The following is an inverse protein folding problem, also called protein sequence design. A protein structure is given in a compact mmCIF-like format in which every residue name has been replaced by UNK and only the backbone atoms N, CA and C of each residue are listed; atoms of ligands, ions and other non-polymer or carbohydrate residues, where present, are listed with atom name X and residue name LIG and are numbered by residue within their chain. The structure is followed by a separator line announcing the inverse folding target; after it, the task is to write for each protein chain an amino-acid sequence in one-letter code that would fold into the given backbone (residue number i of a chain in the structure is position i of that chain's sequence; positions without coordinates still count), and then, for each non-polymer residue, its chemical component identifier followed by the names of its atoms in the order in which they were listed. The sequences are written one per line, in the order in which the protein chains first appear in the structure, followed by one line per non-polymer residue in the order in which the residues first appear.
data_IF_556316361924
#
_entry.id   IF_556316361924
#
_cell.length_a   1.000
_cell.length_b   1.000
_cell.length_c   1.000
_cell.angle_alpha   90.00
_cell.angle_beta   90.00
_cell.angle_gamma   90.00
#
_symmetry.space_group_name_H-M   'P 1'
#
loop_
_entity.id
_entity.type
_entity.pdbx_description
1 polymer ?
#
# COMPACT_ATOMS: atom_id res chain seq x y z
N UNK A 1 -19.76 7.70 -20.67
CA UNK A 1 -19.91 7.39 -18.97
C UNK A 1 -19.00 6.49 -17.99
N UNK A 2 -18.88 4.97 -18.73
CA UNK A 2 -18.46 4.17 -17.60
C UNK A 2 -16.52 4.81 -17.23
N UNK A 3 -15.95 5.07 -18.32
CA UNK A 3 -14.53 5.52 -18.50
C UNK A 3 -14.36 6.55 -17.46
N UNK A 4 -15.10 7.53 -17.03
CA UNK A 4 -14.84 8.81 -16.44
C UNK A 4 -15.58 7.86 -15.11
N UNK A 5 -16.48 7.14 -14.77
CA UNK A 5 -17.12 6.88 -13.96
C UNK A 5 -15.62 5.51 -13.09
N UNK A 6 -14.74 4.92 -13.63
CA UNK A 6 -13.79 4.21 -13.31
C UNK A 6 -12.39 4.99 -12.78
N UNK A 7 -12.21 6.37 -13.70
CA UNK A 7 -11.47 7.16 -13.28
C UNK A 7 -11.50 8.05 -11.74
N UNK A 8 -12.91 8.27 -11.84
CA UNK A 8 -13.10 8.77 -10.31
C UNK A 8 -12.69 7.50 -9.50
N UNK A 9 -13.67 6.84 -9.25
CA UNK A 9 -13.28 5.43 -8.73
C UNK A 9 -11.91 5.13 -8.26
N UNK A 10 -11.03 5.28 -9.27
CA UNK A 10 -9.41 4.74 -9.19
C UNK A 10 -9.01 6.24 -8.00
N UNK A 11 -9.33 7.35 -8.08
CA UNK A 11 -8.78 8.27 -7.75
C UNK A 11 -9.92 7.95 -5.98
N UNK A 12 -10.49 7.77 -5.98
CA UNK A 12 -11.09 7.84 -4.58
C UNK A 12 -10.69 6.29 -3.57
N UNK A 13 -10.40 5.50 -4.30
CA UNK A 13 -9.44 4.16 -3.86
C UNK A 13 -8.52 4.21 -3.46
N UNK A 14 -7.54 5.44 -4.83
CA UNK A 14 -6.00 5.68 -4.35
C UNK A 14 -5.69 6.32 -2.99
N UNK A 15 -6.51 7.35 -2.65
CA UNK A 15 -6.87 8.43 -1.29
C UNK A 15 -7.08 7.63 -0.53
N UNK A 16 -7.52 6.59 -0.13
CA UNK A 16 -8.49 5.45 0.72
C UNK A 16 -7.43 4.99 0.64
N UNK A 17 -6.94 4.10 0.10
CA UNK A 17 -5.55 2.90 0.40
C UNK A 17 -4.64 3.51 1.02
N UNK A 18 -4.13 4.57 0.39
CA UNK A 18 -2.92 5.28 0.26
C UNK A 18 -2.49 5.27 2.12
N UNK A 19 -3.68 6.14 2.96
CA UNK A 19 -3.51 6.38 4.27
C UNK A 19 -3.60 5.30 5.36
N UNK A 20 -4.88 4.48 4.70
CA UNK A 20 -5.09 2.92 5.33
C UNK A 20 -3.18 2.01 5.13
N UNK A 21 -2.85 1.86 4.65
CA UNK A 21 -1.24 1.47 3.96
C UNK A 21 -0.70 2.03 4.99
N UNK A 22 -0.35 3.13 4.99
CA UNK A 22 0.29 4.44 6.11
C UNK A 22 0.55 4.01 7.52
N UNK A 23 -0.55 3.96 7.51
CA UNK A 23 -1.26 4.21 9.17
C UNK A 23 -1.01 2.56 9.38
N UNK A 24 -1.09 1.55 8.68
CA UNK A 24 -0.70 -0.24 8.83
C UNK A 24 0.89 0.53 9.08
N UNK A 25 1.66 0.68 7.85
CA UNK A 25 2.77 0.50 8.12
C UNK A 25 3.65 1.50 9.41
N UNK A 26 3.02 2.75 9.87
CA UNK A 26 3.54 3.09 11.16
C UNK A 26 3.73 2.09 12.06
N UNK A 27 1.71 1.41 12.59
CA UNK A 27 1.92 0.20 13.57
C UNK A 27 3.03 -0.44 13.58
N UNK A 28 3.14 -1.21 11.95
CA UNK A 28 4.31 -2.11 11.68
C UNK A 28 5.37 -2.06 12.10
N UNK A 29 5.88 -0.61 12.20
CA UNK A 29 7.43 0.16 12.41
C UNK A 29 7.21 -0.06 14.31
N UNK A 30 6.13 0.36 14.78
CA UNK A 30 5.57 0.51 16.11
C UNK A 30 5.81 -0.78 16.76
N UNK A 31 5.14 -1.89 16.38
CA UNK A 31 5.64 -3.33 16.82
C UNK A 31 6.79 -3.70 16.27
N UNK A 32 7.33 -3.56 15.18
CA UNK A 32 8.67 -4.08 15.26
C UNK A 32 10.39 -3.50 16.24
N UNK A 33 9.50 -2.29 17.18
CA UNK A 33 10.02 -1.69 17.80
C UNK A 33 10.17 -2.34 19.72
N UNK A 34 8.83 -3.05 19.26
CA UNK A 34 8.83 -3.77 21.15
C UNK A 34 8.85 -4.97 21.29
N UNK A 35 8.81 -5.95 19.45
CA UNK A 35 8.48 -7.70 19.46
C UNK A 35 10.06 -7.83 19.27
N UNK A 36 9.97 -9.09 19.73
CA UNK A 36 11.18 -9.69 19.37
C UNK A 36 11.40 -10.16 17.93
N UNK A 37 12.79 -10.03 17.63
CA UNK A 37 13.54 -9.87 15.98
C UNK A 37 12.98 -11.20 15.62
N UNK A 38 12.77 -12.33 16.12
CA UNK A 38 12.20 -13.10 14.93
C UNK A 38 10.56 -13.20 14.67
N UNK A 39 10.27 -11.91 15.26
CA UNK A 39 8.96 -11.28 14.68
C UNK A 39 8.45 -10.23 13.86
N UNK A 40 10.18 -9.65 13.45
CA UNK A 40 10.47 -8.29 12.93
C UNK A 40 9.69 -8.46 11.46
N UNK A 41 8.37 -8.18 10.84
CA UNK A 41 8.06 -8.13 9.74
C UNK A 41 8.54 -7.98 8.62
N UNK A 42 9.36 -6.67 9.10
CA UNK A 42 9.97 -5.75 8.16
C UNK A 42 11.11 -6.62 6.79
N UNK A 43 11.45 -7.83 7.20
CA UNK A 43 12.51 -9.07 6.88
C UNK A 43 11.62 -9.33 5.78
N UNK A 44 10.57 -9.31 5.77
CA UNK A 44 10.08 -9.91 4.64
C UNK A 44 9.62 -9.19 3.20
N UNK A 45 9.55 -7.79 3.88
CA UNK A 45 9.01 -6.84 2.92
C UNK A 45 10.38 -5.43 2.81
N UNK A 46 11.08 -5.47 3.32
CA UNK A 46 12.31 -4.92 3.14
C UNK A 46 12.87 -5.23 1.38
N UNK A 47 12.90 -6.49 0.98
CA UNK A 47 13.24 -6.50 -0.47
C UNK A 47 12.10 -6.20 -1.48
N UNK A 48 11.12 -5.78 -1.44
CA UNK A 48 10.09 -5.31 -2.17
C UNK A 48 10.56 -3.18 -2.14
N UNK A 49 11.02 -2.83 -1.07
CA UNK A 49 11.51 -1.83 -0.99
C UNK A 49 12.68 -1.27 -1.01
N UNK A 50 13.18 -0.72 -2.44
CA UNK A 50 14.36 -0.26 -2.84
C UNK A 50 14.64 0.71 -2.32
N UNK A 51 15.61 1.01 -1.26
CA UNK A 51 16.40 2.25 -0.38
C UNK A 51 15.48 2.05 0.95
N UNK A 52 14.73 0.90 1.16
CA UNK A 52 14.52 0.49 2.83
C UNK A 52 15.47 0.24 3.72
N UNK A 53 15.81 0.61 4.41
CA UNK A 53 16.81 0.38 5.78
C UNK A 53 15.53 0.45 7.28
N UNK A 54 16.34 -0.47 8.26
CA UNK A 54 15.90 -0.30 9.16
C UNK A 54 15.90 0.14 9.93
N UNK A 55 15.02 1.22 11.27
CA UNK A 55 15.38 2.66 11.67
C UNK A 55 16.27 3.83 11.39
N UNK A 56 16.22 3.32 10.14
CA UNK A 56 16.86 4.49 9.65
C UNK A 56 15.68 5.72 9.28
N UNK A 57 16.51 7.30 9.00
CA UNK A 57 15.49 8.20 8.32
C UNK A 57 15.20 8.08 7.18
N UNK A 58 15.84 7.80 6.25
CA UNK A 58 15.87 7.07 4.92
C UNK A 58 14.92 6.02 4.73
N UNK A 59 15.23 5.01 5.64
CA UNK A 59 14.42 3.96 5.26
C UNK A 59 12.68 4.38 5.32
N UNK A 60 12.73 5.03 6.44
CA UNK A 60 11.46 5.28 7.25
C UNK A 60 10.37 5.91 6.40
N UNK A 61 10.99 6.88 5.37
CA UNK A 61 10.83 7.84 4.59
C UNK A 61 10.36 6.90 3.20
N UNK A 62 11.23 6.15 2.81
CA UNK A 62 10.85 5.09 1.65
C UNK A 62 9.49 4.55 2.52
N UNK A 63 9.63 3.45 3.42
CA UNK A 63 8.44 2.94 3.60
C UNK A 63 7.19 3.99 3.52
N UNK A 64 7.19 5.07 3.70
CA UNK A 64 6.04 6.02 3.49
C UNK A 64 5.25 6.26 2.86
N UNK A 65 6.75 6.77 1.60
CA UNK A 65 6.25 6.80 0.46
C UNK A 65 5.73 5.14 -0.49
N UNK A 66 7.07 4.54 0.00
CA UNK A 66 6.58 3.08 -1.06
C UNK A 66 4.82 2.50 -0.42
N UNK A 67 4.40 3.01 0.96
CA UNK A 67 2.67 2.73 1.24
C UNK A 67 1.49 3.65 0.60
N UNK A 68 1.78 4.78 -0.07
CA UNK A 68 1.29 5.85 -0.95
C UNK A 68 1.36 4.90 -2.04
N UNK A 69 2.61 4.51 -2.79
CA UNK A 69 2.53 4.29 -4.12
C UNK A 69 1.74 2.57 -4.86
N UNK A 70 1.84 1.60 -3.30
CA UNK A 70 1.70 0.83 -3.20
C UNK A 70 -0.05 0.96 -2.99
N UNK A 71 -0.39 2.04 -2.61
CA UNK A 71 -2.24 2.20 -2.19
C UNK A 71 -2.74 2.65 -4.00
N UNK A 72 -2.23 3.25 -4.71
CA UNK A 72 -2.36 3.92 -5.94
C UNK A 72 -2.31 2.31 -6.96
N UNK A 73 -0.99 2.04 -6.68
CA UNK A 73 -1.08 0.34 -7.77
C UNK A 73 -2.27 -0.32 -7.20
N UNK A 74 -2.49 -0.67 -6.17
CA UNK A 74 -3.81 -1.84 -5.88
C UNK A 74 -4.85 -0.93 -6.25
N UNK A 75 -4.98 0.14 -6.18
CA UNK A 75 -6.48 1.06 -6.75
C UNK A 75 -6.30 1.08 -8.10
N UNK A 76 -5.60 1.13 -9.14
CA UNK A 76 -5.25 1.31 -10.84
C UNK A 76 -5.18 0.00 -11.20
N UNK A 77 -4.89 -0.97 -10.37
CA UNK A 77 -5.28 -2.33 -10.72
C UNK A 77 -6.51 -2.55 -10.47
N UNK A 78 -7.20 -3.40 -8.85
CA UNK A 78 -8.09 -3.52 -8.49
C UNK A 78 -9.43 -3.26 -9.18
N UNK A 79 -9.31 -1.59 -9.67
CA UNK A 79 -10.68 -0.96 -9.32
C UNK A 79 -11.56 -1.43 -11.23
N UNK A 80 -10.48 -1.29 -12.46
CA UNK A 80 -11.07 -2.18 -14.01
C UNK A 80 -10.93 -3.25 -14.00
N UNK A 81 -10.14 -4.33 -12.74
CA UNK A 81 -10.55 -5.59 -12.78
C UNK A 81 -11.49 -6.07 -12.15
N UNK A 82 -12.11 -5.21 -11.09
CA UNK A 82 -13.60 -5.38 -10.25
C UNK A 82 -14.85 -5.24 -11.30
N UNK A 83 -14.46 -3.73 -11.71
CA UNK A 83 -15.36 -3.86 -13.01
C UNK A 83 -15.60 -4.68 -14.26
N UNK A 84 -14.19 -5.36 -14.38
CA UNK A 84 -14.33 -6.16 -15.34
C UNK A 84 -14.80 -7.46 -15.09
N UNK A 85 -14.58 -8.41 -14.17
CA UNK A 85 -15.50 -9.40 -13.74
C UNK A 85 -16.87 -9.46 -13.50
N UNK A 86 -17.01 -8.09 -12.68
CA UNK A 86 -18.63 -8.00 -12.26
C UNK A 86 -19.48 -7.59 -13.43
N UNK A 87 -18.79 -7.27 -14.56
CA UNK A 87 -19.88 -7.46 -16.23
C UNK A 87 -19.88 -8.63 -16.56
N UNK A 88 -19.46 -9.57 -16.30
CA UNK A 88 -19.48 -11.31 -16.76
C UNK A 88 -19.85 -11.65 -15.46
N UNK A 89 -19.84 -11.81 -14.86
CA UNK A 89 -21.15 -12.31 -13.09
C UNK A 89 -22.20 -12.31 -13.65
N UNK A 90 -22.53 -11.20 -14.16
CA UNK A 90 -24.20 -10.86 -14.66
C UNK A 90 -24.69 -11.06 -15.62
#
# INVERSE_FOLDING_TARGET
MAKSAIGQSIRTWGWTLSPFLLITYFVCIAFGMVAPDQMHMHRAWAPLLPGFEWLTPSGFIAGAVGSVIYGWFAAILLVPLFYHFSRRAG
#
